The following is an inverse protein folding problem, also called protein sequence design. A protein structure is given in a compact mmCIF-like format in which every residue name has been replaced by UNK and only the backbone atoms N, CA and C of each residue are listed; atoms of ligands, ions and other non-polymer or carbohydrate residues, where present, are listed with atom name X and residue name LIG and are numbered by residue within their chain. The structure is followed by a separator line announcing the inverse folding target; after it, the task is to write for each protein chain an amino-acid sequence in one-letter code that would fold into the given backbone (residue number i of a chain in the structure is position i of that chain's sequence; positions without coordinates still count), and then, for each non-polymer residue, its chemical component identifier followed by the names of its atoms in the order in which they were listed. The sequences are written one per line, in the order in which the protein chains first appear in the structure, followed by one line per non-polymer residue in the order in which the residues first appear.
data_IF_982345990412
#
_entry.id   IF_982345990412
#
_cell.length_a   1.000
_cell.length_b   1.000
_cell.length_c   1.000
_cell.angle_alpha   90.00
_cell.angle_beta   90.00
_cell.angle_gamma   90.00
#
_symmetry.space_group_name_H-M   'P 1'
#
loop_
_entity.id
_entity.type
_entity.pdbx_description
1 polymer ?
#
# COMPACT_ATOMS: atom_id res chain seq x y z
N UNK A 1 10.62 -12.26 20.53
CA UNK A 1 9.14 -12.29 19.89
C UNK A 1 8.61 -10.96 19.69
N UNK A 2 7.63 -10.59 18.61
CA UNK A 2 7.13 -9.92 18.23
C UNK A 2 6.17 -8.88 19.19
N UNK A 3 5.76 -9.76 20.15
CA UNK A 3 4.78 -9.31 21.24
C UNK A 3 5.63 -9.00 22.34
N UNK A 4 6.97 -8.70 22.44
CA UNK A 4 8.20 -7.57 23.32
C UNK A 4 8.66 -6.35 22.22
N UNK A 5 8.03 -6.07 21.27
CA UNK A 5 8.50 -5.13 20.50
C UNK A 5 7.69 -4.02 20.79
N UNK A 6 7.89 -2.81 21.23
CA UNK A 6 6.98 -2.21 21.56
C UNK A 6 6.74 -1.01 20.86
N UNK A 7 7.30 -1.29 19.21
CA UNK A 7 7.16 -0.17 18.50
C UNK A 7 5.70 0.44 18.20
N UNK A 8 5.82 1.60 18.15
CA UNK A 8 4.13 2.14 18.35
C UNK A 8 4.24 2.60 16.13
N UNK A 9 3.30 2.69 15.79
CA UNK A 9 3.11 2.66 14.79
C UNK A 9 4.12 3.95 13.83
N UNK A 10 3.53 5.07 14.80
CA UNK A 10 4.74 5.83 14.55
C UNK A 10 6.03 5.66 14.45
N UNK A 11 6.62 5.22 15.17
CA UNK A 11 7.81 4.63 15.28
C UNK A 11 8.12 3.93 13.93
N UNK A 12 7.58 2.64 13.82
CA UNK A 12 7.73 2.20 11.91
C UNK A 12 7.84 3.24 11.21
N UNK A 13 6.74 4.15 11.49
CA UNK A 13 6.71 5.35 10.52
C UNK A 13 8.15 6.01 9.96
N UNK A 14 8.74 6.67 11.19
CA UNK A 14 10.13 7.01 11.49
C UNK A 14 11.15 6.50 10.73
N UNK A 15 11.30 4.69 11.13
CA UNK A 15 12.17 4.21 10.84
C UNK A 15 12.14 3.53 9.05
N UNK A 16 10.35 3.42 8.43
CA UNK A 16 10.50 3.57 7.12
C UNK A 16 11.16 5.06 6.52
N UNK A 17 10.64 5.99 7.20
CA UNK A 17 11.12 7.03 6.20
C UNK A 17 12.93 7.70 6.27
N UNK A 18 13.22 7.60 7.45
CA UNK A 18 14.88 7.66 7.51
C UNK A 18 15.32 6.39 6.46
N UNK A 19 14.65 5.65 6.59
CA UNK A 19 15.37 4.07 6.14
C UNK A 19 15.89 4.32 4.41
N UNK A 20 14.81 4.42 3.75
CA UNK A 20 14.12 4.78 2.56
C UNK A 20 14.83 6.03 2.07
N UNK A 21 16.01 6.76 2.33
CA UNK A 21 16.01 8.19 1.54
C UNK A 21 16.53 7.45 0.34
N UNK A 22 15.99 6.81 0.11
CA UNK A 22 16.76 6.18 -1.82
C UNK A 22 16.44 6.78 -2.96
N UNK A 23 16.34 6.25 -3.41
CA UNK A 23 15.98 7.11 -5.00
C UNK A 23 14.42 6.97 -5.35
N UNK A 24 13.87 6.19 -4.99
CA UNK A 24 12.44 5.62 -5.68
C UNK A 24 11.63 5.92 -4.44
N UNK A 25 11.32 7.28 -3.95
CA UNK A 25 9.82 7.35 -2.99
C UNK A 25 8.83 6.56 -2.81
N UNK A 26 8.51 6.39 -3.88
CA UNK A 26 6.83 6.24 -4.29
C UNK A 26 7.00 4.58 -3.94
N UNK A 27 8.55 3.76 -4.05
CA UNK A 27 8.08 2.56 -3.30
C UNK A 27 7.85 2.49 -1.69
N UNK A 28 7.88 3.73 -1.21
CA UNK A 28 8.08 3.75 0.92
C UNK A 28 6.85 2.78 1.03
N UNK A 29 5.80 3.09 0.90
CA UNK A 29 4.31 2.61 0.58
C UNK A 29 4.70 0.94 0.50
N UNK A 30 5.07 0.27 0.49
CA UNK A 30 5.15 -1.74 -0.24
C UNK A 30 6.67 -1.80 0.50
N UNK A 31 7.28 -0.89 1.03
CA UNK A 31 8.35 -0.85 1.98
C UNK A 31 7.93 -1.04 3.31
N UNK A 32 7.63 0.04 3.23
CA UNK A 32 6.62 -0.05 5.32
C UNK A 32 5.59 -0.93 5.22
N UNK A 33 4.38 -1.39 4.10
CA UNK A 33 3.80 -2.82 4.65
C UNK A 33 4.51 -3.80 4.52
N UNK A 34 5.48 -4.24 3.73
CA UNK A 34 6.26 -5.61 4.29
C UNK A 34 7.00 -5.76 5.64
N UNK A 35 7.60 -4.50 5.89
CA UNK A 35 8.17 -4.14 7.18
C UNK A 35 6.76 -4.42 8.17
N UNK A 36 5.67 -3.44 7.92
CA UNK A 36 4.79 -4.23 8.71
C UNK A 36 4.23 -5.43 9.00
N UNK A 37 4.48 -5.96 8.07
CA UNK A 37 3.84 -7.42 7.66
C UNK A 37 4.45 -8.20 8.38
N UNK A 38 6.28 -8.18 8.40
CA UNK A 38 6.90 -9.29 9.01
C UNK A 38 7.45 -8.49 10.34
N UNK A 39 6.64 -7.61 11.26
CA UNK A 39 6.67 -7.36 12.29
C UNK A 39 5.56 -7.76 13.16
N UNK A 40 4.65 -7.86 12.29
CA UNK A 40 3.40 -7.68 13.45
C UNK A 40 2.65 -9.03 12.77
N UNK A 41 3.45 -10.01 11.93
CA UNK A 41 2.64 -10.88 11.58
C UNK A 41 1.56 -11.19 11.20
N UNK A 42 1.53 -9.65 10.04
CA UNK A 42 0.09 -9.69 9.35
C UNK A 42 0.32 -9.57 7.95
N UNK A 43 -0.32 -10.84 7.70
CA UNK A 43 0.60 -11.40 5.76
C UNK A 43 -0.25 -10.32 4.57
N UNK A 44 0.53 -9.92 3.78
CA UNK A 44 0.22 -9.31 2.47
C UNK A 44 -0.55 -10.25 1.56
N UNK A 45 -1.66 -10.29 1.08
CA UNK A 45 -2.67 -10.68 0.54
C UNK A 45 -2.11 -11.05 -1.10
N UNK A 46 -1.85 -12.28 -1.64
CA UNK A 46 -1.21 -12.14 -3.02
C UNK A 46 -2.03 -11.21 -4.20
N UNK A 47 -0.74 -11.02 -4.92
CA UNK A 47 -1.72 -10.25 -5.99
C UNK A 47 -2.05 -8.60 -5.90
N UNK A 48 -1.57 -8.09 -4.08
CA UNK A 48 -1.21 -7.41 -3.97
C UNK A 48 -0.35 -6.02 -4.18
N UNK A 49 -0.09 -4.89 -4.52
CA UNK A 49 1.06 -4.10 -4.93
C UNK A 49 1.09 -2.93 -4.49
N UNK A 50 1.60 -1.94 -4.11
CA UNK A 50 1.16 -0.33 -3.23
C UNK A 50 2.38 0.17 -3.99
N UNK A 51 1.92 1.68 -3.97
CA UNK A 51 2.60 2.96 -4.37
C UNK A 51 2.60 3.55 -3.78
N UNK A 52 3.45 4.86 -3.02
CA UNK A 52 3.29 5.98 -2.33
C UNK A 52 3.93 6.21 -1.57
N UNK A 53 4.67 7.56 -1.64
CA UNK A 53 5.73 7.78 -0.63
C UNK A 53 5.33 8.94 1.05
N UNK A 54 5.50 7.78 2.12
CA UNK A 54 5.25 7.99 3.14
C UNK A 54 6.00 9.32 3.91
N UNK A 55 5.26 10.21 4.14
CA UNK A 55 6.13 11.67 5.30
C UNK A 55 6.27 11.40 6.71
N UNK A 56 7.00 11.99 7.11
CA UNK A 56 7.54 11.19 8.48
C UNK A 56 6.33 11.65 9.57
N UNK A 57 5.11 11.92 9.01
CA UNK A 57 4.06 11.91 10.26
C UNK A 57 3.30 10.68 9.53
N UNK A 58 3.64 9.72 8.83
CA UNK A 58 2.89 8.30 8.22
C UNK A 58 1.65 8.73 7.06
N UNK A 59 1.79 9.93 6.82
CA UNK A 59 1.22 10.30 5.45
C UNK A 59 1.93 9.59 4.33
N UNK A 60 0.34 8.97 3.72
CA UNK A 60 0.97 8.83 2.26
C UNK A 60 0.70 10.37 1.40
N UNK A 61 1.87 10.36 0.02
CA UNK A 61 1.66 11.44 -0.18
C UNK A 61 1.43 11.07 -1.89
N UNK A 62 0.73 11.91 -2.77
CA UNK A 62 0.52 11.20 -4.32
C UNK A 62 1.84 11.30 -4.67
N UNK A 63 1.76 9.94 -5.94
CA UNK A 63 3.25 9.58 -6.55
C UNK A 63 2.86 9.91 -8.10
N UNK A 64 4.24 10.65 -8.55
CA UNK A 64 3.98 11.08 -10.17
C UNK A 64 3.50 9.63 -11.28
N UNK A 65 3.18 9.79 -12.26
CA UNK A 65 2.92 8.59 -12.98
C UNK A 65 2.44 7.69 -12.51
N UNK A 66 1.22 7.74 -11.87
CA UNK A 66 0.58 6.63 -10.89
C UNK A 66 -0.32 6.03 -12.33
N UNK A 67 -0.89 6.47 -13.47
CA UNK A 67 -1.26 5.24 -14.11
C UNK A 67 -0.19 4.53 -14.77
N UNK A 68 1.22 4.98 -15.27
CA UNK A 68 1.75 4.06 -15.44
C UNK A 68 2.05 2.82 -14.97
N UNK A 69 2.08 3.10 -13.53
CA UNK A 69 2.53 2.68 -12.66
C UNK A 69 1.44 1.30 -12.29
N UNK A 70 0.20 1.96 -12.64
CA UNK A 70 -1.18 0.88 -12.66
C UNK A 70 -0.77 0.05 -13.92
N UNK A 71 -0.36 0.85 -14.83
CA UNK A 71 -0.43 -0.23 -16.34
C UNK A 71 1.07 -1.40 -16.36
N UNK A 72 1.86 -0.79 -15.58
CA UNK A 72 3.48 -2.04 -15.22
C UNK A 72 2.27 -3.29 -14.37
N UNK A 73 1.58 -2.52 -13.38
CA UNK A 73 1.48 -3.67 -12.20
C UNK A 73 0.27 -4.71 -13.11
N UNK A 74 -0.71 -4.26 -13.94
CA UNK A 74 -1.72 -4.96 -14.28
C UNK A 74 -0.57 -5.50 -15.51
N UNK A 75 0.49 -5.50 -15.83
CA UNK A 75 0.92 -6.19 -16.92
C UNK A 75 1.83 -7.79 -15.90
N UNK A 76 1.82 -7.48 -14.90
CA UNK A 76 2.89 -8.25 -13.97
C UNK A 76 1.59 -9.23 -13.49
N UNK A 77 0.80 -8.57 -13.45
CA UNK A 77 -0.65 -9.71 -12.75
C UNK A 77 -1.40 -9.44 -11.55
N UNK A 78 -0.39 -8.30 -10.82
CA UNK A 78 -1.34 -7.78 -9.97
C UNK A 78 -2.50 -7.23 -10.05
N UNK A 79 -3.35 -7.71 -9.16
CA UNK A 79 -4.97 -7.02 -9.22
C UNK A 79 -5.42 -6.26 -8.10
N UNK A 80 -4.83 -6.28 -7.21
CA UNK A 80 -5.30 -5.14 -6.01
C UNK A 80 -4.33 -3.92 -5.48
N UNK A 81 -4.23 -2.57 -5.97
CA UNK A 81 -2.78 -1.91 -5.78
C UNK A 81 -3.74 -0.78 -4.80
N UNK A 82 -3.11 -0.37 -3.92
CA UNK A 82 -3.20 0.80 -2.59
C UNK A 82 -2.51 1.64 -3.41
N UNK A 83 -3.43 2.83 -3.50
CA UNK A 83 -2.59 3.76 -4.20
C UNK A 83 -3.10 5.20 -2.84
N UNK A 84 -1.88 6.37 -3.28
CA UNK A 84 -2.63 7.25 -2.15
C UNK A 84 -3.68 7.89 -2.41
N UNK A 85 -4.64 8.52 -1.94
CA UNK A 85 -5.82 8.89 -1.44
C UNK A 85 -5.72 10.35 -2.97
N UNK A 86 -4.35 11.21 -2.63
CA UNK A 86 -4.55 12.07 -3.36
C UNK A 86 -4.33 11.81 -5.05
N UNK A 87 -4.27 10.62 -5.32
CA UNK A 87 -4.20 10.12 -6.79
C UNK A 87 -5.57 9.62 -7.42
N UNK A 88 -6.60 9.72 -6.25
CA UNK A 88 -7.62 9.14 -6.64
C UNK A 88 -8.49 9.37 -7.90
N UNK A 89 -8.54 10.91 -7.76
CA UNK A 89 -8.95 11.92 -8.79
C UNK A 89 -8.78 11.24 -10.04
N UNK A 90 -7.73 11.27 -10.40
CA UNK A 90 -6.79 10.61 -11.54
C UNK A 90 -7.07 8.99 -11.95
N UNK A 91 -7.02 8.29 -10.95
CA UNK A 91 -6.76 6.93 -11.44
C UNK A 91 -8.73 6.64 -11.22
N UNK A 92 -9.48 7.43 -10.82
CA UNK A 92 -11.15 7.53 -11.49
C UNK A 92 -11.22 7.72 -12.42
N UNK A 93 -10.57 9.06 -12.82
CA UNK A 93 -11.34 9.35 -13.88
C UNK A 93 -10.16 8.13 -15.18
N UNK A 94 -9.51 8.06 -15.21
CA UNK A 94 -8.92 6.94 -16.44
C UNK A 94 -9.93 5.41 -15.94
N UNK A 95 -9.80 4.85 -15.00
CA UNK A 95 -11.31 3.79 -14.79
C UNK A 95 -12.09 3.85 -15.49
N UNK A 96 -13.01 5.11 -15.33
CA UNK A 96 -13.91 5.34 -16.18
C UNK A 96 -13.89 5.52 -17.65
N UNK A 97 -13.03 5.51 -18.07
CA UNK A 97 -12.74 5.55 -19.54
C UNK A 97 -12.95 4.34 -19.75
N UNK A 98 -12.24 3.16 -19.19
CA UNK A 98 -11.88 1.74 -20.05
C UNK A 98 -13.07 1.18 -20.38
N UNK A 99 -12.81 0.80 -21.19
CA UNK A 99 -14.09 -0.21 -21.53
C UNK A 99 -14.12 -1.43 -20.60
N UNK A 100 -13.20 -2.13 -20.30
CA UNK A 100 -12.66 -3.32 -20.24
C UNK A 100 -11.75 -3.37 -18.39
N UNK A 101 -12.40 -2.82 -17.44
CA UNK A 101 -12.04 -3.13 -16.03
C UNK A 101 -11.06 -4.12 -15.78
N UNK A 102 -11.69 -5.21 -16.00
CA UNK A 102 -10.96 -6.61 -16.00
C UNK A 102 -11.00 -6.78 -14.00
N UNK A 103 -9.70 -6.87 -13.57
CA UNK A 103 -9.88 -7.36 -12.42
C UNK A 103 -9.20 -6.58 -11.13
N UNK A 104 -8.90 -5.29 -11.70
CA UNK A 104 -7.87 -4.19 -11.18
C UNK A 104 -9.06 -3.34 -10.20
N UNK A 105 -8.27 -3.52 -9.15
CA UNK A 105 -9.14 -3.12 -7.81
C UNK A 105 -8.32 -2.11 -6.74
N UNK A 106 -8.36 -0.37 -7.20
CA UNK A 106 -8.09 0.15 -6.54
C UNK A 106 -8.45 0.51 -4.85
N UNK A 107 -7.41 0.54 -3.78
CA UNK A 107 -7.89 0.64 -2.70
C UNK A 107 -7.10 2.08 -2.37
N UNK A 108 -8.14 2.98 -1.61
CA UNK A 108 -7.15 4.68 -1.58
C UNK A 108 -6.49 4.38 -0.26
N UNK A 109 -5.48 5.42 0.14
CA UNK A 109 -5.05 4.85 1.04
C UNK A 109 -5.02 6.38 1.79
N UNK A 110 -4.39 7.21 2.74
CA UNK A 110 -4.50 8.57 3.63
C UNK A 110 -3.05 8.17 4.18
N UNK A 111 -3.04 7.48 4.84
CA UNK A 111 -2.37 7.39 6.34
C UNK A 111 -1.37 5.69 6.24
N UNK A 112 -0.70 5.44 6.48
CA UNK A 112 0.12 4.05 7.18
C UNK A 112 -1.16 3.17 7.39
N UNK A 113 -1.51 4.04 8.62
CA UNK A 113 -2.41 2.90 9.13
C UNK A 113 -3.41 2.40 8.65
N UNK A 114 -4.49 3.39 7.68
CA UNK A 114 -4.99 2.58 6.48
C UNK A 114 -4.59 1.63 5.82
N UNK A 115 -3.51 1.48 5.61
CA UNK A 115 -3.05 0.22 4.80
C UNK A 115 -2.75 -0.88 5.70
N UNK A 116 -2.15 -0.59 7.17
CA UNK A 116 -2.47 -1.56 8.19
C UNK A 116 -3.48 -2.24 8.32
N UNK A 117 -4.77 -1.54 8.19
CA UNK A 117 -6.44 -1.47 8.66
C UNK A 117 -6.45 -2.75 7.38
N UNK A 118 -6.36 -2.43 6.53
CA UNK A 118 -6.69 -3.10 4.82
C UNK A 118 -6.27 -4.78 5.33
N UNK A 119 -4.83 -4.62 5.77
CA UNK A 119 -4.40 -5.69 5.69
C UNK A 119 -5.12 -6.46 7.01
N UNK A 120 -5.34 -5.88 7.86
CA UNK A 120 -5.58 -7.45 9.20
C UNK A 120 -7.28 -7.61 8.36
N UNK A 121 -7.63 -6.34 7.99
CA UNK A 121 -9.04 -7.12 7.08
C UNK A 121 -8.88 -8.26 6.64
N UNK A 122 -8.24 -8.43 5.49
CA UNK A 122 -7.84 -9.12 5.01
C UNK A 122 -7.57 -10.65 5.59
N UNK A 123 -6.53 -10.59 6.56
CA UNK A 123 -6.25 -11.74 7.37
C UNK A 123 -7.93 -12.16 7.90
N UNK A 124 -8.57 -11.48 8.46
CA UNK A 124 -9.78 -11.86 9.40
C UNK A 124 -10.87 -12.23 8.13
N UNK A 125 -10.80 -11.77 6.75
CA UNK A 125 -11.49 -12.53 5.84
C UNK A 125 -10.80 -13.95 5.68
N UNK A 126 -9.33 -13.84 5.16
CA UNK A 126 -8.99 -15.54 5.21
C UNK A 126 -9.04 -16.65 6.08
N UNK A 127 -9.45 -15.83 7.79
CA UNK A 127 -9.16 -16.84 8.65
C UNK A 127 -11.20 -17.34 8.58
N UNK A 128 -11.88 -16.45 8.11
CA UNK A 128 -13.25 -16.65 8.18
C UNK A 128 -13.72 -17.63 6.97
N UNK A 129 -12.82 -17.71 6.01
CA UNK A 129 -13.27 -18.51 4.97
C UNK A 129 -12.85 -19.70 5.25
N UNK A 130 -11.98 -20.03 5.93
CA UNK A 130 -11.57 -21.23 6.82
C UNK A 130 -12.79 -21.98 7.26
#
# INVERSE_FOLDING_TARGET
KRAHIRLSQSDVYVNVASGFKVQETAADLSAAMAIVSAHWDIPIPAGVIATGEISLTGEILPVTHVLARIKEAQRMHFTIFLIPEGNREEVEAWLSAQKDKGTFHPVYVSQLADAVSWMKQKKGKNQDIR
#
